data_IF_086194490363
#
_entry.id   IF_086194490363
#
_cell.length_a   1.000
_cell.length_b   1.000
_cell.length_c   1.000
_cell.angle_alpha   90.00
_cell.angle_beta   90.00
_cell.angle_gamma   90.00
#
_symmetry.space_group_name_H-M   'P 1'
#
loop_
_entity.id
_entity.type
_entity.pdbx_description
1 polymer ?
#
# COMPACT_ATOMS: atom_id res chain seq x y z
N UNK A 1 20.64 -13.94 25.71
CA UNK A 1 19.96 -14.14 24.17
C UNK A 1 19.54 -13.23 23.89
N UNK A 2 19.63 -12.16 23.00
CA UNK A 2 18.87 -10.55 22.91
C UNK A 2 18.75 -10.87 21.22
N UNK A 3 17.57 -11.31 21.16
CA UNK A 3 17.16 -11.24 19.30
C UNK A 3 16.95 -9.54 19.51
N UNK A 4 17.60 -9.24 18.00
CA UNK A 4 17.78 -8.16 17.41
C UNK A 4 16.08 -7.63 17.33
N UNK A 5 15.60 -6.99 17.95
CA UNK A 5 14.71 -6.13 17.11
C UNK A 5 14.72 -5.67 16.15
N UNK A 6 14.08 -6.13 15.07
CA UNK A 6 14.51 -5.57 13.72
C UNK A 6 13.09 -4.44 13.88
N UNK A 7 14.05 -2.83 13.96
CA UNK A 7 13.53 -1.50 14.29
C UNK A 7 12.57 -2.01 12.57
N UNK A 8 11.26 -1.21 12.92
CA UNK A 8 10.46 -1.61 11.43
C UNK A 8 10.46 -0.78 11.25
N UNK A 9 12.06 -0.72 10.14
CA UNK A 9 11.82 1.09 9.28
C UNK A 9 10.31 1.30 8.72
N UNK A 10 9.95 2.73 9.07
CA UNK A 10 9.00 2.74 8.21
C UNK A 10 9.12 3.61 6.53
N UNK A 11 8.31 2.75 5.99
CA UNK A 11 8.61 2.63 4.12
C UNK A 11 8.61 4.50 4.08
N UNK A 12 9.51 5.01 3.30
CA UNK A 12 9.57 6.78 3.57
C UNK A 12 8.60 6.76 1.85
N UNK A 13 8.34 8.09 1.83
CA UNK A 13 7.55 8.57 0.82
C UNK A 13 7.80 8.20 -0.73
N UNK A 14 9.09 8.34 -1.02
CA UNK A 14 9.34 8.10 -2.37
C UNK A 14 9.08 6.54 -2.29
N UNK A 15 9.08 5.44 -1.32
CA UNK A 15 8.99 4.05 -1.57
C UNK A 15 7.39 3.98 -1.36
N UNK A 16 6.41 4.98 -0.68
CA UNK A 16 5.03 4.90 -0.90
C UNK A 16 4.43 5.03 -1.95
N UNK A 17 5.30 5.82 -2.76
CA UNK A 17 4.72 6.73 -3.98
C UNK A 17 5.55 5.65 -5.02
N UNK A 18 6.24 4.65 -5.08
CA UNK A 18 6.29 3.81 -6.15
C UNK A 18 5.29 2.61 -5.70
N UNK A 19 5.03 2.24 -4.51
CA UNK A 19 4.05 1.22 -4.11
C UNK A 19 2.58 1.51 -4.74
N UNK A 20 2.76 2.78 -5.26
CA UNK A 20 1.25 3.09 -5.49
C UNK A 20 1.74 2.90 -6.70
N UNK A 21 2.40 3.40 -7.54
CA UNK A 21 2.79 3.54 -8.93
C UNK A 21 2.70 1.98 -9.88
N UNK A 22 3.41 0.84 -8.82
CA UNK A 22 3.41 -0.26 -8.98
C UNK A 22 2.05 -0.70 -8.56
N UNK A 23 1.03 -1.13 -7.73
CA UNK A 23 0.06 -1.24 -7.65
C UNK A 23 -0.92 -1.08 -8.56
N UNK A 24 -0.83 0.99 -9.12
CA UNK A 24 -1.62 1.30 -10.06
C UNK A 24 -1.09 0.67 -11.27
N UNK A 25 -0.11 -0.07 -11.73
CA UNK A 25 0.38 -0.77 -13.25
C UNK A 25 -0.43 -2.05 -13.26
N UNK A 26 -0.66 -2.64 -12.01
CA UNK A 26 -1.01 -3.81 -11.91
C UNK A 26 -2.76 -3.73 -11.77
N UNK A 27 -3.71 -3.36 -12.31
CA UNK A 27 -4.80 -3.76 -12.48
C UNK A 27 -5.16 -4.97 -11.40
N UNK A 28 -5.27 -6.54 -11.81
CA UNK A 28 -4.85 -7.24 -11.04
C UNK A 28 -5.27 -7.34 -9.14
N UNK A 29 -4.12 -6.24 -8.75
CA UNK A 29 -3.95 -6.15 -7.21
C UNK A 29 -5.67 -4.96 -6.79
N UNK A 30 -6.05 -4.32 -7.77
CA UNK A 30 -6.92 -3.34 -6.99
C UNK A 30 -8.56 -3.99 -7.71
N UNK A 31 -8.18 -5.21 -8.78
CA UNK A 31 -9.92 -5.62 -9.07
C UNK A 31 -10.64 -6.24 -7.66
N UNK A 32 -11.75 -5.87 -7.66
CA UNK A 32 -12.31 -6.31 -6.41
C UNK A 32 -13.17 -7.60 -6.55
N UNK A 33 -12.99 -8.31 -7.79
CA UNK A 33 -13.54 -9.76 -8.51
C UNK A 33 -12.84 -10.80 -7.55
N UNK A 34 -13.89 -11.91 -7.10
CA UNK A 34 -12.91 -12.64 -6.27
C UNK A 34 -12.96 -14.08 -6.99
N UNK A 35 -12.74 -14.41 -7.64
CA UNK A 35 -12.32 -15.75 -8.77
C UNK A 35 -11.25 -16.41 -8.55
N UNK A 36 -12.03 -17.67 -8.39
CA UNK A 36 -9.99 -18.36 -7.71
C UNK A 36 -8.85 -17.94 -8.60
N UNK A 37 -9.19 -17.86 -10.47
CA UNK A 37 -8.31 -17.19 -11.22
C UNK A 37 -7.45 -15.91 -10.57
N UNK A 38 -8.32 -15.00 -10.06
CA UNK A 38 -7.88 -13.92 -9.69
C UNK A 38 -7.58 -13.85 -8.37
N UNK A 39 -7.46 -14.54 -7.57
CA UNK A 39 -6.86 -14.93 -6.22
C UNK A 39 -5.79 -15.54 -6.55
N UNK A 40 -5.25 -16.29 -7.36
CA UNK A 40 -4.04 -16.22 -7.78
C UNK A 40 -2.98 -15.32 -8.71
N UNK A 41 -3.78 -14.53 -9.29
CA UNK A 41 -3.22 -13.54 -10.39
C UNK A 41 -2.98 -12.26 -9.42
N UNK A 42 -3.82 -11.70 -8.20
CA UNK A 42 -3.08 -11.04 -7.25
C UNK A 42 -2.20 -11.62 -6.17
N UNK A 43 -2.18 -13.00 -6.20
CA UNK A 43 -0.96 -13.74 -5.84
C UNK A 43 0.35 -13.11 -6.02
N UNK A 44 0.42 -13.91 -7.40
CA UNK A 44 1.32 -13.24 -8.48
C UNK A 44 1.56 -11.88 -8.51
N UNK A 45 0.40 -11.28 -8.50
CA UNK A 45 1.16 -9.49 -9.11
C UNK A 45 1.54 -9.05 -7.72
N UNK A 46 1.32 -9.42 -6.20
CA UNK A 46 2.10 -9.13 -4.89
C UNK A 46 3.50 -9.86 -5.22
N UNK A 47 3.83 -10.83 -5.23
CA UNK A 47 5.26 -11.04 -5.90
C UNK A 47 5.75 -10.95 -6.68
N UNK A 48 5.58 -10.66 -7.83
CA UNK A 48 6.23 -9.53 -8.87
C UNK A 48 6.48 -8.15 -8.55
N UNK A 49 5.04 -7.45 -7.86
CA UNK A 49 5.27 -5.97 -7.01
C UNK A 49 6.68 -6.21 -5.72
N UNK A 50 7.01 -6.90 -5.00
CA UNK A 50 7.56 -7.49 -4.25
C UNK A 50 9.22 -7.45 -4.67
N UNK A 51 8.79 -8.27 -5.54
CA UNK A 51 10.50 -8.65 -6.67
C UNK A 51 10.96 -7.14 -7.02
N UNK A 52 10.20 -6.32 -7.66
CA UNK A 52 10.08 -5.12 -7.92
C UNK A 52 10.68 -4.26 -7.07
N UNK A 53 9.58 -4.00 -5.88
CA UNK A 53 9.73 -3.27 -4.79
C UNK A 53 11.29 -3.70 -3.75
N UNK A 54 11.97 -4.74 -3.97
CA UNK A 54 13.09 -4.85 -3.78
C UNK A 54 14.29 -4.94 -4.58
N UNK A 55 13.96 -4.58 -5.68
CA UNK A 55 15.13 -4.37 -6.71
C UNK A 55 15.47 -2.75 -6.65
N UNK A 56 14.34 -1.86 -6.46
CA UNK A 56 14.17 -0.07 -6.40
C UNK A 56 14.80 0.10 -5.21
N UNK A 57 13.91 -0.15 -3.89
CA UNK A 57 14.41 -0.24 -2.49
C UNK A 57 15.72 -1.13 -2.27
N UNK A 58 16.52 0.06 -1.31
CA UNK A 58 17.72 -0.45 -1.16
C UNK A 58 17.42 -1.55 0.61
N UNK A 59 15.74 -1.44 0.50
CA UNK A 59 15.37 -2.55 1.80
C UNK A 59 14.70 -3.38 0.99
N UNK A 60 15.38 -4.59 1.48
CA UNK A 60 14.04 -5.90 1.31
C UNK A 60 13.10 -5.61 2.36
N UNK A 61 11.66 -5.76 1.75
CA UNK A 61 10.83 -5.75 2.02
C UNK A 61 9.97 -6.91 1.66
N UNK A 62 9.28 -7.92 2.55
CA UNK A 62 8.94 -8.91 2.48
C UNK A 62 7.24 -8.72 1.60
N UNK A 63 6.82 -9.66 0.68
CA UNK A 63 4.90 -9.61 0.49
C UNK A 63 4.42 -8.68 1.21
N UNK A 64 4.01 -9.42 2.24
CA UNK A 64 3.06 -9.03 3.66
C UNK A 64 3.46 -7.54 3.88
N UNK A 65 4.72 -7.33 4.73
CA UNK A 65 5.00 -5.90 4.68
C UNK A 65 4.30 -4.75 3.63
N UNK A 66 4.80 -5.16 2.38
CA UNK A 66 3.94 -4.29 1.38
C UNK A 66 2.34 -4.50 1.19
N UNK A 67 1.57 -5.25 1.41
CA UNK A 67 0.37 -5.47 1.45
C UNK A 67 -0.30 -4.43 2.69
N UNK A 68 0.26 -5.10 4.21
CA UNK A 68 0.37 -4.73 5.08
C UNK A 68 0.27 -3.06 5.04
N UNK A 69 1.43 -2.39 4.60
CA UNK A 69 1.48 -0.79 4.30
C UNK A 69 0.46 -0.30 3.01
N UNK A 70 0.05 -1.14 2.49
CA UNK A 70 -0.93 -0.43 1.00
C UNK A 70 -2.43 -1.00 1.80
N UNK A 71 -2.87 -1.81 2.72
CA UNK A 71 -4.05 -1.71 3.51
C UNK A 71 -3.58 -0.85 4.46
N UNK A 72 -2.90 0.12 5.03
CA UNK A 72 -2.67 1.19 5.86
C UNK A 72 -3.29 2.48 5.01
N UNK A 73 -2.31 2.46 3.92
CA UNK A 73 -2.86 3.60 2.70
C UNK A 73 -4.05 3.53 2.55
N UNK A 74 -4.90 2.12 2.28
CA UNK A 74 -6.67 2.82 1.62
C UNK A 74 -6.66 3.10 2.69
N UNK A 75 -6.57 2.82 4.13
CA UNK A 75 -7.43 3.38 5.80
C UNK A 75 -7.29 5.10 5.79
N UNK A 76 -5.69 5.37 5.50
CA UNK A 76 -4.95 6.68 5.52
C UNK A 76 -6.13 7.62 4.28
N UNK A 77 -6.59 7.19 2.95
CA UNK A 77 -6.93 7.35 1.79
C UNK A 77 -8.31 8.07 2.16
N UNK A 78 -9.04 6.25 2.41
CA UNK A 78 -10.37 6.61 3.48
C UNK A 78 -10.81 7.86 3.97
N UNK A 79 -9.64 7.92 5.22
CA UNK A 79 -9.82 9.07 6.24
C UNK A 79 -9.97 10.26 5.65
N UNK A 80 -9.18 10.30 4.50
CA UNK A 80 -8.61 11.81 4.04
C UNK A 80 -9.76 12.27 3.07
N UNK A 81 -10.22 11.50 2.27
CA UNK A 81 -12.10 11.54 1.53
C UNK A 81 -12.94 11.88 2.53
N UNK A 82 -12.87 11.09 3.68
CA UNK A 82 -13.77 11.65 4.89
C UNK A 82 -13.62 12.76 5.65
N UNK A 83 -12.29 13.30 5.90
CA UNK A 83 -12.49 14.69 6.58
C UNK A 83 -12.25 15.62 5.32
N UNK A 84 -11.97 15.62 3.66
CA UNK A 84 -12.00 16.25 3.17
C UNK A 84 -13.81 16.99 3.08
N UNK A 85 -14.70 15.88 3.47
CA UNK A 85 -16.07 16.06 2.97
C UNK A 85 -16.13 17.22 3.92
N UNK A 86 -16.00 17.29 5.44
CA UNK A 86 -16.05 17.93 6.63
C UNK A 86 -15.56 18.93 7.13
N UNK A 87 -14.35 19.59 5.81
CA UNK A 87 -14.07 21.23 6.49
C UNK A 87 -14.95 21.91 5.26
N UNK A 88 -15.79 21.44 4.21
CA UNK A 88 -16.64 21.94 3.58
C UNK A 88 -18.17 22.99 3.81
N UNK A 89 -18.23 22.63 5.36
CA UNK A 89 -19.55 23.17 6.09
C UNK A 89 -19.52 23.80 7.02
N UNK A 90 -17.59 24.63 7.31
CA UNK A 90 -17.70 25.55 8.16
C UNK A 90 -16.98 26.94 8.00
N UNK A 91 -16.72 26.62 6.33
CA UNK A 91 -16.56 28.40 5.89
C UNK A 91 -17.96 28.93 4.97
N UNK A 92 -18.87 29.03 5.77
CA UNK A 92 -20.21 29.47 4.90
C UNK A 92 -21.07 29.82 5.78
N UNK A 93 -20.68 30.65 6.87
CA UNK A 93 -21.81 31.19 8.14
C UNK A 93 -20.36 32.08 8.96
N UNK A 94 -20.06 33.46 8.25
CA UNK A 94 -19.48 34.64 8.79
C UNK A 94 -20.23 35.75 8.40
#
# INVERSE_FOLDING_TARGET
MSTPLKIKKAMSRDEVSLLVDLVVKRPAITTKETNAATNKLKEDAWNSLAVEFNKISDQARSKEQIKLKWDNLKKAARKRVSQRSRTRIHHELV
#
